data_IF_732159759495
#
_entry.id   IF_732159759495
#
_cell.length_a   1.000
_cell.length_b   1.000
_cell.length_c   1.000
_cell.angle_alpha   90.00
_cell.angle_beta   90.00
_cell.angle_gamma   90.00
#
_symmetry.space_group_name_H-M   'P 1'
#
loop_
_entity.id
_entity.type
_entity.pdbx_description
1 polymer ?
#
# COMPACT_ATOMS: atom_id res chain seq x y z
N UNK A 1 -10.41 -1.91 41.79
CA UNK A 1 -9.62 -1.01 40.83
C UNK A 1 -10.01 0.57 41.25
N UNK A 2 -9.51 1.09 41.40
CA UNK A 2 -9.77 2.83 42.03
C UNK A 2 -9.71 3.53 40.93
N UNK A 3 -11.20 4.24 40.49
CA UNK A 3 -11.11 4.98 39.97
C UNK A 3 -10.14 6.77 40.17
N UNK A 4 -9.24 6.83 39.37
CA UNK A 4 -8.48 8.24 39.33
C UNK A 4 -9.45 9.63 39.81
N UNK A 5 -9.98 9.60 40.86
CA UNK A 5 -9.96 11.38 41.28
C UNK A 5 -9.16 11.94 40.65
N UNK A 6 -10.31 13.48 40.19
CA UNK A 6 -9.28 14.44 39.00
C UNK A 6 -7.99 15.03 40.10
N UNK A 7 -7.40 15.84 39.22
CA UNK A 7 -5.89 16.37 39.45
C UNK A 7 -6.14 17.28 38.12
N UNK A 8 -6.07 18.71 38.47
CA UNK A 8 -5.60 19.62 37.68
C UNK A 8 -5.36 19.57 36.00
N UNK A 9 -7.05 20.45 35.82
CA UNK A 9 -6.85 21.54 34.36
C UNK A 9 -4.95 21.74 34.11
N UNK A 10 -5.22 20.85 32.52
CA UNK A 10 -3.40 21.13 31.88
C UNK A 10 -4.47 22.08 30.94
N UNK A 11 -3.82 23.14 30.78
CA UNK A 11 -3.72 24.26 29.58
C UNK A 11 -3.40 23.40 27.96
N UNK A 12 -3.98 24.36 27.01
CA UNK A 12 -4.73 24.08 25.96
C UNK A 12 -3.35 23.54 24.66
N UNK A 13 -1.86 22.87 25.49
CA UNK A 13 -0.78 23.15 24.41
C UNK A 13 -0.54 21.32 25.04
N UNK A 14 -1.30 20.11 24.92
CA UNK A 14 -0.33 19.23 25.26
C UNK A 14 -1.29 18.01 23.74
N UNK A 15 -1.02 17.72 22.92
CA UNK A 15 -0.54 16.83 21.86
C UNK A 15 -0.15 16.00 21.91
N UNK A 16 -1.31 14.72 22.14
CA UNK A 16 -1.10 13.36 22.33
C UNK A 16 -1.23 12.30 21.31
N UNK A 17 -0.66 11.17 21.31
CA UNK A 17 -1.11 10.38 20.00
C UNK A 17 -2.29 9.17 20.44
N UNK A 18 -3.36 9.01 19.62
CA UNK A 18 -4.08 8.40 19.93
C UNK A 18 -4.06 6.78 19.53
N UNK A 19 -4.35 6.26 20.02
CA UNK A 19 -4.27 4.37 20.36
C UNK A 19 -5.70 4.26 20.71
N UNK A 20 -6.20 2.90 20.01
CA UNK A 20 -7.25 2.05 20.12
C UNK A 20 -7.14 1.00 21.15
N UNK A 21 -7.71 1.31 22.67
CA UNK A 21 -7.52 0.44 23.10
C UNK A 21 -8.50 -0.95 23.71
N UNK A 22 -9.37 -1.10 23.07
CA UNK A 22 -10.49 -1.96 22.88
C UNK A 22 -12.30 -1.33 22.96
N UNK A 23 -12.72 -2.22 23.30
CA UNK A 23 -14.15 -1.78 23.33
C UNK A 23 -14.54 -3.20 24.77
N UNK A 24 -15.10 -2.79 25.89
CA UNK A 24 -15.38 -3.33 27.21
C UNK A 24 -17.06 -2.62 26.96
N UNK A 25 -18.26 -3.60 27.38
CA UNK A 25 -19.48 -3.51 27.58
C UNK A 25 -20.20 -2.59 26.96
N UNK A 26 -19.94 -2.82 25.11
CA UNK A 26 -20.11 -1.40 24.00
C UNK A 26 -19.90 -0.61 23.96
N UNK A 27 -18.67 0.26 25.32
CA UNK A 27 -17.93 1.61 25.23
C UNK A 27 -16.59 1.18 24.84
N UNK A 28 -15.98 1.96 23.56
CA UNK A 28 -15.12 1.62 22.64
C UNK A 28 -14.09 3.04 23.69
N UNK A 29 -12.73 2.32 23.99
CA UNK A 29 -11.47 2.69 24.79
C UNK A 29 -10.44 3.63 23.81
N UNK A 30 -9.95 4.51 24.51
CA UNK A 30 -9.31 5.19 23.65
C UNK A 30 -8.27 5.14 24.57
N UNK A 31 -6.68 5.17 24.22
CA UNK A 31 -5.32 5.76 24.90
C UNK A 31 -5.21 6.83 24.18
N UNK A 32 -4.70 7.81 25.44
CA UNK A 32 -3.52 9.20 24.82
C UNK A 32 -2.06 8.99 25.22
N UNK A 33 -1.24 9.07 24.58
CA UNK A 33 0.27 8.78 25.13
C UNK A 33 0.18 10.19 24.85
N UNK A 34 0.79 10.77 25.87
CA UNK A 34 1.55 11.97 25.74
C UNK A 34 3.09 12.24 25.79
N UNK A 35 3.72 13.22 25.30
CA UNK A 35 5.34 13.20 24.87
C UNK A 35 5.86 13.32 26.32
N UNK A 36 5.19 13.28 27.13
CA UNK A 36 6.17 12.98 28.70
C UNK A 36 5.94 11.40 29.12
N UNK A 37 5.24 10.90 28.06
CA UNK A 37 5.14 9.88 28.49
C UNK A 37 4.14 8.97 29.52
N UNK A 38 3.33 9.85 30.11
CA UNK A 38 2.11 9.67 30.42
C UNK A 38 0.90 9.60 29.46
N UNK A 39 0.01 8.29 30.16
CA UNK A 39 -0.72 7.79 29.32
C UNK A 39 -2.43 7.80 30.12
N UNK A 40 -3.56 8.80 29.08
CA UNK A 40 -4.68 8.29 29.48
C UNK A 40 -5.65 7.59 28.86
N UNK A 41 -6.45 6.93 29.54
CA UNK A 41 -7.69 6.10 28.67
C UNK A 41 -8.73 6.95 28.85
N UNK A 42 -9.38 7.01 27.58
CA UNK A 42 -10.75 7.85 27.24
C UNK A 42 -11.50 7.48 26.69
N UNK A 43 -12.24 7.83 26.97
CA UNK A 43 -13.97 6.68 25.73
C UNK A 43 -14.07 7.68 24.61
N UNK A 44 -14.38 7.73 23.44
CA UNK A 44 -15.00 7.86 22.51
C UNK A 44 -15.56 9.61 22.38
N UNK A 45 -16.73 9.63 23.66
CA UNK A 45 -17.41 10.72 23.84
C UNK A 45 -16.70 12.19 24.25
N UNK A 46 -15.45 11.28 25.20
CA UNK A 46 -14.35 12.46 25.71
C UNK A 46 -13.19 12.54 24.78
N UNK A 47 -13.46 11.97 23.49
CA UNK A 47 -12.17 12.12 22.92
C UNK A 47 -12.79 12.85 21.56
N UNK A 48 -14.12 13.21 21.36
CA UNK A 48 -14.33 13.93 20.49
C UNK A 48 -14.35 15.49 20.72
N UNK A 49 -14.18 15.61 21.49
CA UNK A 49 -14.29 17.79 21.44
C UNK A 49 -12.45 17.85 22.01
N UNK A 50 -12.12 16.94 21.94
CA UNK A 50 -10.18 16.86 22.25
C UNK A 50 -9.64 16.97 20.60
N UNK A 51 -10.29 16.07 20.15
CA UNK A 51 -9.63 16.01 18.28
C UNK A 51 -10.05 17.74 17.60
N UNK A 52 -8.44 18.35 17.34
CA UNK A 52 -8.29 19.48 16.81
C UNK A 52 -8.13 19.18 14.89
N UNK A 53 -8.93 19.44 14.30
CA UNK A 53 -8.01 19.33 12.76
C UNK A 53 -7.50 20.05 12.19
N UNK A 54 -6.54 18.88 11.80
CA UNK A 54 -5.26 18.94 11.43
C UNK A 54 -4.86 20.08 10.62
N UNK A 55 -4.64 21.51 10.13
CA UNK A 55 -4.49 22.42 9.49
C UNK A 55 -4.32 23.59 10.35
N UNK A 56 -3.20 23.70 9.85
CA UNK A 56 -1.67 24.82 10.04
C UNK A 56 -1.07 24.31 11.41
N UNK A 57 0.07 23.78 11.13
CA UNK A 57 1.25 23.92 11.76
C UNK A 57 2.65 23.19 11.03
N UNK A 58 2.83 24.09 10.19
CA UNK A 58 4.50 24.22 9.47
C UNK A 58 5.27 25.60 9.86
N UNK A 59 6.00 25.39 11.12
CA UNK A 59 6.95 26.26 11.10
C UNK A 59 7.83 26.23 12.19
N UNK A 60 9.10 26.30 12.04
CA UNK A 60 10.36 25.48 12.90
C UNK A 60 10.57 24.97 13.57
N UNK A 61 11.80 24.10 14.01
CA UNK A 61 13.26 25.31 13.92
C UNK A 61 14.09 24.20 13.53
N UNK A 62 15.23 24.73 12.92
CA UNK A 62 16.51 24.27 12.85
C UNK A 62 17.74 24.06 14.09
N UNK A 63 18.01 22.91 13.73
CA UNK A 63 19.96 23.53 14.41
C UNK A 63 20.50 21.94 14.86
N UNK A 64 21.90 22.37 14.14
CA UNK A 64 22.49 21.03 13.52
C UNK A 64 23.21 19.91 15.02
N UNK A 65 23.43 19.10 14.82
CA UNK A 65 25.12 18.34 15.21
C UNK A 65 25.52 17.54 14.12
N UNK A 66 26.60 17.45 13.87
CA UNK A 66 27.62 16.25 12.53
C UNK A 66 28.06 15.38 14.01
N UNK A 67 28.19 14.33 13.92
CA UNK A 67 29.70 13.64 13.61
C UNK A 67 29.83 12.92 12.53
N UNK A 68 30.72 12.31 11.48
CA UNK A 68 31.82 11.18 11.24
C UNK A 68 31.38 10.08 10.48
N UNK A 69 32.34 10.46 9.22
CA UNK A 69 32.06 9.01 8.55
C UNK A 69 32.81 7.60 8.83
N UNK A 70 32.50 6.56 8.81
CA UNK A 70 33.29 5.46 8.44
C UNK A 70 32.62 4.70 7.21
N UNK A 71 33.22 3.98 5.91
CA UNK A 71 33.04 3.27 4.81
C UNK A 71 32.91 2.15 5.37
N UNK A 72 32.55 0.91 4.09
CA UNK A 72 31.39 0.96 3.82
C UNK A 72 30.69 -0.26 4.02
N UNK A 73 29.27 -0.47 4.32
CA UNK A 73 28.54 -1.42 4.25
C UNK A 73 27.32 -1.30 3.26
N UNK A 74 27.15 -2.12 2.49
CA UNK A 74 25.73 -2.06 1.56
C UNK A 74 24.22 -1.88 2.50
N UNK A 75 23.75 -0.48 3.47
CA UNK A 75 22.92 -0.99 4.24
C UNK A 75 21.41 -0.70 2.98
N UNK A 76 20.71 -1.98 2.72
CA UNK A 76 19.21 -1.47 2.20
C UNK A 76 18.70 -0.44 3.45
N UNK A 77 18.43 0.73 2.22
CA UNK A 77 17.62 1.89 3.22
C UNK A 77 16.40 0.97 4.38
N UNK A 78 17.03 0.56 5.55
CA UNK A 78 16.23 0.92 6.95
C UNK A 78 15.56 1.88 7.47
N UNK A 79 14.42 2.19 7.01
CA UNK A 79 13.83 3.83 7.54
C UNK A 79 12.61 3.73 6.13
N UNK A 80 11.84 3.67 6.91
CA UNK A 80 10.31 4.22 6.62
C UNK A 80 10.05 4.66 4.93
N UNK A 81 10.96 3.94 3.80
CA UNK A 81 9.98 4.68 2.84
C UNK A 81 8.80 4.14 2.62
N UNK A 82 8.17 5.36 2.94
CA UNK A 82 6.40 5.42 2.42
C UNK A 82 6.20 4.77 1.11
N UNK A 83 5.91 4.19 0.93
CA UNK A 83 5.07 4.04 -0.48
C UNK A 83 4.00 5.30 -0.77
N UNK A 84 4.19 5.84 -1.96
CA UNK A 84 3.34 6.64 -2.05
C UNK A 84 2.11 6.12 -2.18
N UNK A 85 1.81 6.38 -1.15
CA UNK A 85 -0.09 6.64 -1.52
C UNK A 85 -0.83 6.15 -2.66
N UNK A 86 -1.99 5.44 -3.41
CA UNK A 86 -2.71 5.44 -4.44
C UNK A 86 -3.46 6.32 -3.91
N UNK A 87 -3.71 7.44 -4.99
CA UNK A 87 -4.71 8.02 -5.13
C UNK A 87 -5.91 7.87 -5.41
N UNK A 88 -7.07 8.16 -5.42
CA UNK A 88 -8.45 8.07 -6.07
C UNK A 88 -8.30 8.10 -7.29
N UNK A 89 -7.63 8.77 -8.20
CA UNK A 89 -7.67 9.17 -9.60
C UNK A 89 -6.43 8.09 -10.12
N UNK A 90 -5.56 7.87 -9.47
CA UNK A 90 -4.83 6.51 -9.90
C UNK A 90 -5.29 5.59 -9.95
N UNK A 91 -6.41 4.96 -9.19
CA UNK A 91 -7.35 4.12 -9.25
C UNK A 91 -8.73 3.87 -10.15
N UNK A 92 -8.96 5.13 -10.74
CA UNK A 92 -9.90 5.93 -11.55
C UNK A 92 -9.19 4.93 -12.86
N UNK A 93 -8.09 5.79 -13.25
CA UNK A 93 -7.33 5.01 -14.74
C UNK A 93 -6.71 3.83 -14.11
N UNK A 94 -7.07 3.21 -13.57
CA UNK A 94 -6.89 1.41 -13.46
C UNK A 94 -8.30 0.87 -13.70
N UNK A 95 -9.04 1.21 -13.13
CA UNK A 95 -10.96 0.72 -13.37
C UNK A 95 -11.08 1.22 -14.69
N UNK A 96 -10.54 2.24 -15.24
CA UNK A 96 -10.47 1.96 -17.40
C UNK A 96 -10.29 0.81 -17.61
N UNK A 97 -9.25 0.20 -16.99
CA UNK A 97 -8.01 -0.79 -17.73
C UNK A 97 -8.81 -2.37 -17.04
N UNK A 98 -9.38 -2.55 -16.12
CA UNK A 98 -9.53 -3.75 -15.49
C UNK A 98 -11.01 -3.55 -14.70
N UNK A 99 -11.88 -4.67 -14.64
CA UNK A 99 -12.97 -5.34 -13.88
C UNK A 99 -12.81 -5.67 -13.10
N UNK A 100 -12.52 -5.06 -11.52
CA UNK A 100 -12.51 -6.30 -10.78
C UNK A 100 -13.52 -6.89 -9.93
N UNK A 101 -14.61 -6.59 -10.58
CA UNK A 101 -16.12 -7.24 -10.21
C UNK A 101 -16.30 -8.86 -10.49
N UNK A 102 -15.54 -9.29 -11.28
CA UNK A 102 -15.41 -10.66 -11.59
C UNK A 102 -13.97 -11.11 -11.13
N UNK A 103 -13.50 -10.59 -10.11
CA UNK A 103 -12.52 -11.08 -9.36
C UNK A 103 -12.87 -11.19 -7.84
N UNK A 104 -13.01 -12.39 -7.07
CA UNK A 104 -13.45 -12.76 -5.70
C UNK A 104 -11.89 -12.45 -4.59
N UNK A 105 -11.00 -12.71 -5.30
CA UNK A 105 -9.95 -12.38 -4.29
C UNK A 105 -8.86 -11.33 -4.50
N UNK A 106 -8.12 -10.58 -3.94
CA UNK A 106 -7.11 -9.60 -4.11
C UNK A 106 -6.02 -9.90 -2.71
N UNK A 107 -5.01 -10.92 -3.22
CA UNK A 107 -3.58 -11.06 -1.90
C UNK A 107 -3.23 -9.66 -2.43
N UNK A 108 -2.51 -8.83 -1.11
CA UNK A 108 -1.54 -8.13 -1.46
C UNK A 108 -0.55 -8.18 -0.24
N UNK A 109 0.46 -8.95 -0.54
CA UNK A 109 1.71 -8.91 0.33
C UNK A 109 2.69 -8.25 0.75
N UNK A 110 2.54 -7.33 0.19
CA UNK A 110 3.36 -5.74 0.83
C UNK A 110 2.33 -4.95 1.61
N UNK A 111 1.30 -5.41 1.84
CA UNK A 111 0.09 -4.17 2.03
C UNK A 111 -0.21 -3.39 1.19
N UNK A 112 -1.43 -2.78 1.38
CA UNK A 112 -1.56 -1.37 0.73
C UNK A 112 -2.01 -0.48 1.05
N UNK A 113 -1.81 0.67 0.72
CA UNK A 113 -2.81 2.22 1.51
C UNK A 113 -4.44 1.50 1.39
N UNK A 114 -4.88 2.72 3.01
CA UNK A 114 -5.94 2.09 2.93
C UNK A 114 -7.26 2.67 1.88
N UNK A 115 -6.72 3.66 0.96
CA UNK A 115 -7.34 4.03 -0.04
C UNK A 115 -7.51 3.06 -0.96
N UNK A 116 -6.16 2.46 -1.36
CA UNK A 116 -6.56 1.20 -2.15
C UNK A 116 -7.11 0.12 -2.15
N UNK A 117 -7.22 -0.09 -0.54
CA UNK A 117 -8.15 -1.19 -0.02
C UNK A 117 -9.34 -0.85 0.50
N UNK A 118 -9.95 0.44 0.43
CA UNK A 118 -11.32 0.57 0.42
C UNK A 118 -11.38 0.35 -1.10
N UNK A 119 -11.19 0.95 -1.85
CA UNK A 119 -11.26 0.75 -3.63
C UNK A 119 -11.37 -0.62 -3.65
N UNK A 120 -10.58 -1.44 -3.75
CA UNK A 120 -10.38 -2.90 -3.95
C UNK A 120 -11.88 -3.58 -3.22
N UNK A 121 -12.38 -3.06 -1.93
CA UNK A 121 -13.63 -4.18 -1.20
C UNK A 121 -14.15 -3.00 -1.75
N UNK A 122 -14.94 -1.85 -2.16
CA UNK A 122 -15.52 -1.30 -3.11
C UNK A 122 -16.25 -2.01 -4.54
N UNK A 123 -15.20 -2.53 -4.92
CA UNK A 123 -15.63 -3.39 -6.15
C UNK A 123 -16.18 -4.81 -5.63
N UNK A 124 -16.11 -5.50 -4.76
CA UNK A 124 -17.04 -7.04 -4.45
C UNK A 124 -15.73 -7.26 -3.87
N UNK A 125 -14.27 -7.43 -4.14
CA UNK A 125 -13.59 -8.37 -3.62
C UNK A 125 -13.07 -8.31 -2.07
N UNK A 126 -12.70 -9.51 -2.16
CA UNK A 126 -12.04 -10.22 -0.54
C UNK A 126 -10.53 -9.67 -0.75
N UNK A 127 -10.02 -8.45 0.10
CA UNK A 127 -8.64 -7.89 0.13
C UNK A 127 -7.90 -8.70 1.57
N UNK A 128 -7.23 -9.67 1.08
CA UNK A 128 -5.96 -9.99 2.28
C UNK A 128 -4.78 -9.49 2.20
N UNK A 129 -4.20 -8.78 3.42
CA UNK A 129 -3.18 -7.83 3.04
C UNK A 129 -1.70 -9.02 3.90
N UNK A 130 -0.10 -8.71 3.73
CA UNK A 130 0.56 -9.21 4.26
C UNK A 130 0.80 -8.38 5.10
N UNK A 131 2.13 -9.24 6.41
CA UNK A 131 2.18 -8.37 7.00
C UNK A 131 3.33 -7.13 7.09
N UNK A 132 2.99 -5.94 7.12
CA UNK A 132 3.95 -5.01 7.37
C UNK A 132 5.34 -5.41 7.14
N UNK A 133 5.84 -6.00 8.40
CA UNK A 133 7.48 -6.59 8.51
C UNK A 133 7.99 -7.52 7.38
N UNK A 134 7.47 -7.87 6.90
CA UNK A 134 7.50 -9.06 5.73
C UNK A 134 8.61 -8.44 4.66
N UNK A 135 8.73 -6.96 4.29
CA UNK A 135 9.11 -6.66 2.90
C UNK A 135 9.31 -7.33 1.68
N UNK A 136 10.05 -7.34 0.85
CA UNK A 136 9.90 -7.74 0.02
C UNK A 136 10.25 -9.75 -0.12
N UNK A 137 10.49 -9.72 1.26
CA UNK A 137 10.44 -11.58 1.41
C UNK A 137 8.67 -12.13 1.57
N UNK A 138 8.01 -11.19 1.28
CA UNK A 138 6.69 -11.16 1.34
C UNK A 138 6.36 -12.12 0.02
N UNK A 139 7.04 -11.33 -1.25
CA UNK A 139 6.73 -11.90 -2.34
C UNK A 139 7.94 -12.77 -2.68
N UNK A 140 8.71 -13.63 -1.95
CA UNK A 140 9.44 -14.71 -2.31
C UNK A 140 8.61 -16.18 -2.52
N UNK A 141 8.68 -17.19 -3.63
CA UNK A 141 7.65 -18.02 -3.85
C UNK A 141 7.10 -18.91 -2.34
N UNK A 142 8.46 -19.11 -1.24
CA UNK A 142 8.19 -19.99 -0.25
C UNK A 142 7.42 -19.32 0.64
N UNK A 143 6.66 -17.91 0.52
CA UNK A 143 5.95 -17.23 1.12
C UNK A 143 4.22 -17.13 0.60
N UNK A 144 4.24 -16.74 -0.56
CA UNK A 144 3.31 -17.00 -1.90
C UNK A 144 3.12 -18.62 -1.24
N UNK A 145 3.23 -19.53 -1.28
CA UNK A 145 2.90 -20.75 -1.59
C UNK A 145 2.67 -20.90 0.36
N UNK A 146 3.25 -20.54 1.31
CA UNK A 146 2.75 -20.68 2.89
C UNK A 146 1.35 -19.91 2.67
N UNK A 147 0.81 -18.75 2.12
CA UNK A 147 0.38 -18.07 2.06
C UNK A 147 -1.27 -19.01 1.44
N UNK A 148 -0.83 -19.73 0.15
CA UNK A 148 -1.71 -20.45 -0.51
C UNK A 148 -1.99 -22.02 0.34
N UNK A 149 -1.12 -21.94 1.09
CA UNK A 149 -1.57 -23.15 2.17
C UNK A 149 -2.42 -23.33 3.27
N UNK A 150 -2.12 -21.69 3.79
CA UNK A 150 -3.29 -21.14 4.79
C UNK A 150 -4.49 -20.41 4.12
N UNK A 151 -4.85 -20.52 2.95
CA UNK A 151 -6.38 -20.58 2.17
C UNK A 151 -6.14 -19.18 1.91
N UNK A 152 -5.45 -18.53 1.65
CA UNK A 152 -5.75 -17.54 0.72
C UNK A 152 -5.78 -17.49 -0.52
N UNK A 153 -6.81 -17.03 -0.85
CA UNK A 153 -6.82 -16.45 -2.68
C UNK A 153 -6.26 -16.17 -2.82
N UNK A 154 -5.30 -16.29 -3.90
CA UNK A 154 -4.92 -15.69 -4.64
C UNK A 154 -5.10 -15.16 -6.61
N UNK A 155 -6.59 -14.99 -6.80
CA UNK A 155 -7.00 -14.70 -8.12
C UNK A 155 -5.56 -13.27 -8.59
N UNK A 156 -5.93 -12.42 -7.73
CA UNK A 156 -4.88 -11.05 -8.02
C UNK A 156 -3.59 -11.10 -6.92
N UNK A 157 -2.74 -10.98 -7.50
CA UNK A 157 -1.44 -10.23 -6.26
C UNK A 157 -1.32 -8.82 -7.00
N UNK A 158 -1.59 -7.90 -5.77
CA UNK A 158 -1.56 -6.42 -5.63
C UNK A 158 -0.29 -5.85 -5.15
N UNK A 159 0.68 -5.45 -6.16
CA UNK A 159 2.17 -5.09 -5.57
C UNK A 159 2.42 -3.37 -5.90
N UNK A 160 2.64 -2.71 -4.71
CA UNK A 160 3.55 -1.91 -4.88
C UNK A 160 4.23 -1.35 -4.54
N UNK A 161 4.93 -1.47 -5.62
CA UNK A 161 7.01 -1.99 -4.91
C UNK A 161 7.56 -0.99 -5.67
N UNK A 162 8.68 -0.66 -5.28
CA UNK A 162 10.05 0.45 -5.98
C UNK A 162 10.81 -0.09 -7.33
N UNK A 163 10.97 0.53 -8.24
CA UNK A 163 11.45 0.61 -9.53
C UNK A 163 12.59 -1.18 -9.91
N UNK A 164 13.11 -1.03 -8.45
CA UNK A 164 14.44 -2.34 -8.27
C UNK A 164 13.54 -3.30 -7.97
N UNK A 165 12.60 -3.11 -7.92
CA UNK A 165 11.58 -4.51 -7.58
C UNK A 165 10.99 -5.10 -8.45
N UNK A 166 10.31 -4.33 -9.74
CA UNK A 166 9.92 -4.69 -10.22
C UNK A 166 9.81 -5.78 -10.93
N UNK A 167 10.88 -5.87 -11.56
CA UNK A 167 11.39 -6.49 -12.70
C UNK A 167 11.48 -8.30 -12.05
N UNK A 168 12.01 -8.43 -10.90
CA UNK A 168 12.35 -9.69 -10.27
C UNK A 168 10.83 -10.01 -9.83
N UNK A 169 10.11 -9.07 -8.68
CA UNK A 169 8.64 -9.73 -8.08
C UNK A 169 7.42 -10.22 -9.08
N UNK A 170 7.70 -9.19 -10.34
CA UNK A 170 5.62 -9.06 -10.87
C UNK A 170 5.98 -10.41 -11.81
N UNK A 171 7.41 -10.86 -12.14
CA UNK A 171 7.49 -11.97 -13.18
C UNK A 171 7.35 -13.57 -12.11
N UNK A 172 7.96 -13.05 -10.52
CA UNK A 172 7.83 -14.56 -9.73
C UNK A 172 6.62 -14.50 -8.82
N UNK A 173 6.09 -13.77 -8.81
CA UNK A 173 4.87 -13.47 -8.35
C UNK A 173 3.17 -14.06 -9.27
N UNK A 174 3.78 -14.73 -10.92
CA UNK A 174 2.65 -14.43 -11.97
C UNK A 174 1.97 -15.74 -12.09
N UNK A 175 3.33 -17.04 -11.66
CA UNK A 175 2.84 -18.25 -11.17
C UNK A 175 2.13 -18.92 -10.06
N UNK A 176 1.69 -17.85 -9.16
CA UNK A 176 0.92 -18.02 -7.90
C UNK A 176 -0.65 -17.33 -8.34
N UNK A 177 -0.87 -16.35 -9.65
CA UNK A 177 -2.03 -15.90 -9.75
C UNK A 177 -2.75 -16.53 -10.54
N UNK A 178 -4.36 -16.96 -10.34
CA UNK A 178 -4.99 -17.25 -11.39
C UNK A 178 -5.64 -16.59 -12.15
N UNK A 179 -5.54 -14.88 -12.23
CA UNK A 179 -5.79 -13.68 -13.03
C UNK A 179 -4.58 -12.87 -13.03
N UNK A 180 -4.60 -12.43 -12.47
CA UNK A 180 -3.22 -11.23 -13.04
C UNK A 180 -2.58 -10.85 -11.10
N UNK A 181 -1.28 -10.16 -12.16
CA UNK A 181 -0.34 -9.43 -10.73
C UNK A 181 -0.54 -8.00 -11.49
N UNK A 182 -1.50 -7.08 -10.28
CA UNK A 182 -1.13 -5.71 -10.22
C UNK A 182 -0.53 -4.94 -9.80
N UNK A 183 0.80 -4.19 -10.90
CA UNK A 183 1.79 -3.43 -9.99
C UNK A 183 1.46 -2.03 -10.27
N UNK A 184 2.03 -0.90 -8.87
CA UNK A 184 1.99 0.26 -9.12
C UNK A 184 3.34 0.28 -9.30
N UNK A 185 3.99 1.25 -10.24
CA UNK A 185 5.48 1.70 -10.22
C UNK A 185 5.00 3.65 -10.33
N UNK A 186 6.24 3.95 -10.14
CA UNK A 186 6.25 5.19 -10.79
C UNK A 186 6.93 5.41 -11.96
N UNK A 187 6.56 6.68 -12.79
CA UNK A 187 7.05 6.63 -14.30
C UNK A 187 8.06 6.99 -14.40
N UNK A 188 9.23 7.36 -13.69
CA UNK A 188 10.71 6.71 -13.63
C UNK A 188 11.30 5.40 -14.04
N UNK A 189 10.07 4.38 -13.71
CA UNK A 189 10.99 3.10 -13.60
C UNK A 189 10.21 2.91 -15.45
N UNK A 190 9.57 3.68 -16.20
CA UNK A 190 9.46 3.46 -18.03
C UNK A 190 10.06 4.71 -18.45
N UNK A 191 9.93 5.95 -17.52
CA UNK A 191 11.02 6.89 -18.33
C UNK A 191 12.76 7.05 -18.20
N UNK A 192 13.27 5.74 -17.33
CA UNK A 192 14.42 5.45 -16.81
C UNK A 192 14.77 4.37 -17.17
N UNK A 193 13.87 3.60 -17.78
CA UNK A 193 14.12 2.15 -18.75
C UNK A 193 14.76 2.07 -19.75
N UNK A 194 16.22 0.93 -19.61
CA UNK A 194 16.71 0.73 -20.86
C UNK A 194 16.33 -0.01 -21.49
N UNK A 195 17.39 -0.04 -22.84
CA UNK A 195 16.37 -0.66 -24.30
C UNK A 195 15.98 -2.20 -24.00
N UNK A 196 16.39 -3.04 -23.36
CA UNK A 196 16.05 -4.04 -23.05
C UNK A 196 14.87 -4.13 -21.96
N UNK A 197 14.57 -2.90 -20.72
CA UNK A 197 13.76 -3.44 -20.29
C UNK A 197 12.19 -2.79 -21.21
N UNK A 198 12.23 -1.87 -22.30
CA UNK A 198 11.40 -1.11 -22.63
C UNK A 198 10.65 -2.35 -23.95
N UNK A 199 11.76 -3.15 -24.50
CA UNK A 199 12.09 -4.34 -25.29
C UNK A 199 10.63 -5.14 -25.14
N UNK A 200 11.37 -5.59 -23.51
CA UNK A 200 10.50 -6.93 -22.91
C UNK A 200 9.02 -5.97 -22.51
N UNK A 201 8.75 -4.95 -22.09
CA UNK A 201 7.39 -4.49 -21.87
C UNK A 201 6.36 -4.42 -23.59
N UNK A 202 7.01 -3.76 -24.65
CA UNK A 202 6.90 -4.38 -25.89
C UNK A 202 6.28 -5.22 -26.13
N UNK A 203 7.24 -6.72 -26.26
CA UNK A 203 6.96 -7.82 -26.30
C UNK A 203 5.97 -8.25 -25.72
N UNK A 204 5.65 -8.02 -24.32
CA UNK A 204 4.72 -9.09 -23.40
C UNK A 204 3.23 -8.32 -23.81
N UNK A 205 3.23 -6.54 -23.68
CA UNK A 205 1.94 -5.97 -24.76
C UNK A 205 1.51 -6.45 -26.04
N UNK A 206 2.74 -6.67 -26.88
CA UNK A 206 2.11 -6.98 -28.14
C UNK A 206 1.96 -8.55 -28.22
N UNK A 207 2.49 -9.58 -27.34
CA UNK A 207 1.63 -10.27 -26.91
C UNK A 207 -0.01 -10.62 -26.62
N UNK A 208 0.17 -9.46 -25.64
CA UNK A 208 -1.17 -9.28 -25.29
C UNK A 208 -1.01 -9.92 -23.72
N UNK A 209 -0.25 -10.14 -22.69
CA UNK A 209 0.17 -10.55 -21.84
C UNK A 209 0.19 -9.21 -20.72
N UNK A 210 0.39 -8.18 -21.34
CA UNK A 210 1.12 -7.18 -20.22
C UNK A 210 -0.22 -6.17 -20.37
N UNK A 211 -1.18 -5.58 -20.18
CA UNK A 211 -1.82 -4.41 -19.99
C UNK A 211 -1.14 -2.81 -19.19
N UNK A 212 -0.92 -1.90 -19.98
CA UNK A 212 -0.37 -0.74 -18.96
C UNK A 212 -1.25 0.63 -19.28
N UNK A 213 -1.59 1.25 -17.76
CA UNK A 213 -1.89 2.24 -17.73
C UNK A 213 -1.61 3.23 -17.44
N UNK A 214 -1.59 4.38 -18.12
CA UNK A 214 -0.33 5.80 -17.18
C UNK A 214 -1.07 6.73 -16.88
N UNK A 215 -0.70 7.56 -15.39
CA UNK A 215 -1.79 8.29 -15.10
C UNK A 215 -0.45 9.73 -14.50
N UNK A 216 -0.86 10.57 -14.31
CA UNK A 216 0.08 11.29 -14.60
C UNK A 216 1.32 11.58 -13.69
N UNK A 217 1.20 10.79 -12.22
CA UNK A 217 2.10 10.19 -11.31
C UNK A 217 2.96 8.75 -11.53
N UNK A 218 1.78 8.11 -11.98
CA UNK A 218 2.12 6.67 -11.78
C UNK A 218 2.04 6.05 -13.06
N UNK A 219 2.47 4.48 -13.09
CA UNK A 219 2.51 3.65 -14.15
C UNK A 219 1.67 2.36 -13.38
N UNK A 220 0.31 1.91 -13.91
CA UNK A 220 0.00 0.38 -13.66
C UNK A 220 0.45 -0.48 -14.81
N UNK A 221 1.01 -2.04 -14.11
CA UNK A 221 1.47 -2.77 -15.11
C UNK A 221 0.25 -4.10 -14.37
N UNK A 222 -0.75 -4.64 -15.30
CA UNK A 222 -1.24 -5.56 -15.02
C UNK A 222 -0.88 -6.53 -15.97
N UNK A 223 -0.11 -7.66 -15.41
CA UNK A 223 0.24 -9.18 -16.21
C UNK A 223 -0.16 -10.08 -15.58
N UNK A 224 -0.91 -10.27 -16.88
CA UNK A 224 -2.44 -11.69 -16.80
C UNK A 224 -1.35 -13.08 -16.59
N UNK A 225 -2.31 -14.03 -16.03
CA UNK A 225 -1.54 -15.09 -16.12
C UNK A 225 -1.97 -15.77 -17.33
N UNK A 226 -1.14 -17.23 -17.47
CA UNK A 226 -0.92 -17.85 -18.57
C UNK A 226 -2.29 -18.46 -19.02
N UNK A 227 -3.09 -18.09 -20.20
CA UNK A 227 -4.12 -18.84 -20.27
C UNK A 227 -5.25 -18.48 -20.06
N UNK A 228 -5.13 -16.86 -19.70
CA UNK A 228 -6.47 -16.42 -19.27
C UNK A 228 -7.14 -15.72 -20.64
N UNK A 229 -8.26 -16.13 -20.89
CA UNK A 229 -9.47 -14.92 -21.96
C UNK A 229 -9.69 -12.98 -21.45
N UNK A 230 -9.25 -12.62 -22.01
CA UNK A 230 -9.47 -11.05 -21.50
C UNK A 230 -11.43 -10.94 -20.83
N UNK A 231 -11.55 -11.65 -21.45
CA UNK A 231 -13.35 -11.51 -21.44
C UNK A 231 -13.67 -11.07 -19.62
N UNK A 232 -14.27 -10.23 -19.54
CA UNK A 232 -14.65 -9.94 -18.10
C UNK A 232 -13.92 -9.25 -17.32
N UNK A 233 -12.88 -9.74 -17.09
CA UNK A 233 -11.56 -8.82 -16.65
C UNK A 233 -10.90 -7.72 -17.04
N UNK A 234 -10.68 -7.73 -18.52
CA UNK A 234 -10.42 -6.18 -18.92
C UNK A 234 -11.36 -5.31 -20.04
N UNK A 235 -12.18 -4.43 -19.38
CA UNK A 235 -12.71 -3.37 -19.54
C UNK A 235 -12.36 -3.26 -21.10
N UNK A 236 -13.08 -3.19 -22.07
CA UNK A 236 -13.45 -2.61 -23.23
C UNK A 236 -13.20 -1.53 -23.44
N UNK A 237 -11.67 -1.08 -23.53
CA UNK A 237 -11.38 0.09 -24.02
C UNK A 237 -10.11 -0.06 -24.37
N UNK A 238 -9.92 0.60 -26.21
CA UNK A 238 -9.09 0.35 -27.26
C UNK A 238 -8.41 1.00 -26.23
N UNK A 239 -6.79 0.38 -26.01
CA UNK A 239 -5.89 0.87 -25.39
C UNK A 239 -5.45 1.79 -26.14
N UNK A 240 -5.51 3.19 -25.63
CA UNK A 240 -5.19 4.26 -26.32
C UNK A 240 -3.71 4.13 -26.14
N UNK A 241 -3.16 4.50 -26.65
CA UNK A 241 -1.29 4.03 -26.66
C UNK A 241 -0.84 4.90 -25.56
N UNK A 242 -0.48 3.95 -24.35
CA UNK A 242 0.81 4.60 -23.72
C UNK A 242 2.24 4.99 -24.66
N UNK A 243 2.61 6.10 -24.52
CA UNK A 243 3.65 6.73 -25.60
C UNK A 243 5.26 5.54 -24.62
N UNK A 244 5.19 4.83 -24.84
CA UNK A 244 6.30 3.80 -24.70
C UNK A 244 7.91 3.97 -25.35
#
# INVERSE_FOLDING_TARGET
>A
MKEAKGRRARSATNTGVVSYAGQQRRVHYFLIEYPDGATETVTHAQLRPRLVPKQQARAAAVTSVEPAVPPPAEELPSRGVSLPESTPSELECLSELIDLSQVTSVYAPLNVPDATAAWVRAHGCTLRRGRPVSGLAALEAASLRRAQQDGIGMNVIWLEVYPAAVDTHVEATRDFVTDAVIARVPREYVGKAGKARLSRLRKRRASGELLIASCATCVWLVLLSKGIKRWGFVTAMSAGEPVL
#
